data_IF_086036041422
#
_entry.id   IF_086036041422
#
_cell.length_a   1.000
_cell.length_b   1.000
_cell.length_c   1.000
_cell.angle_alpha   90.00
_cell.angle_beta   90.00
_cell.angle_gamma   90.00
#
_symmetry.space_group_name_H-M   'P 1'
#
loop_
_entity.id
_entity.type
_entity.pdbx_description
1 polymer ?
#
# COMPACT_ATOMS: atom_id res chain seq x y z
N UNK A 1 20.05 11.54 5.72
CA UNK A 1 20.75 11.14 4.21
C UNK A 1 19.79 12.48 3.56
N UNK A 2 19.09 13.42 2.62
CA UNK A 2 18.47 14.51 1.94
C UNK A 2 18.72 14.05 0.41
N UNK A 3 17.62 13.23 0.22
CA UNK A 3 17.66 12.58 -0.90
C UNK A 3 16.31 13.51 -1.71
N UNK A 4 16.45 15.28 -1.69
CA UNK A 4 14.98 15.82 -1.89
C UNK A 4 15.49 16.72 -3.59
N UNK A 5 14.81 16.24 -4.56
CA UNK A 5 15.06 16.79 -5.89
C UNK A 5 13.06 16.67 -6.27
N UNK A 6 12.19 17.64 -6.10
CA UNK A 6 10.98 16.73 -6.68
C UNK A 6 10.56 16.87 -7.85
N UNK A 7 11.28 17.61 -8.46
CA UNK A 7 10.90 17.80 -10.16
C UNK A 7 12.04 16.52 -10.90
N UNK A 8 12.74 16.23 -10.27
CA UNK A 8 13.84 14.95 -10.87
C UNK A 8 13.05 14.02 -10.40
N UNK A 9 12.26 13.72 -9.50
CA UNK A 9 12.09 12.76 -8.69
C UNK A 9 10.43 12.40 -9.13
N UNK A 10 9.90 13.30 -9.12
CA UNK A 10 8.27 13.10 -10.01
C UNK A 10 8.46 13.03 -11.61
N UNK A 11 9.26 13.96 -12.43
CA UNK A 11 10.21 13.69 -13.87
C UNK A 11 10.09 12.05 -13.86
N UNK A 12 10.78 11.43 -13.35
CA UNK A 12 11.18 9.99 -13.17
C UNK A 12 9.94 9.29 -12.69
N UNK A 13 9.38 9.64 -11.72
CA UNK A 13 8.65 8.32 -11.34
C UNK A 13 7.51 8.98 -12.61
N UNK A 14 6.79 9.34 -13.02
CA UNK A 14 5.67 9.97 -13.89
C UNK A 14 6.18 9.12 -15.52
N UNK A 15 7.32 9.32 -15.94
CA UNK A 15 8.10 8.46 -17.01
C UNK A 15 8.10 6.83 -16.86
N UNK A 16 8.52 6.52 -15.63
CA UNK A 16 8.39 5.43 -15.54
C UNK A 16 6.93 4.11 -15.41
N UNK A 17 6.17 5.20 -14.40
CA UNK A 17 4.82 4.59 -14.57
C UNK A 17 4.26 4.72 -15.65
N UNK A 18 4.24 5.31 -16.34
CA UNK A 18 3.16 5.56 -17.65
C UNK A 18 4.13 4.16 -18.75
N UNK A 19 5.12 4.12 -18.60
CA UNK A 19 6.07 3.66 -19.99
C UNK A 19 6.04 2.05 -19.14
N UNK A 20 5.92 1.50 -18.09
CA UNK A 20 5.92 0.13 -17.89
C UNK A 20 5.88 -0.30 -16.05
N UNK A 21 5.39 0.39 -15.31
CA UNK A 21 5.25 0.24 -13.92
C UNK A 21 4.05 0.25 -13.74
N UNK A 22 2.79 0.92 -14.59
CA UNK A 22 0.95 1.19 -14.34
C UNK A 22 0.56 0.00 -15.30
N UNK A 23 -0.63 -0.53 -14.89
CA UNK A 23 -1.11 -1.53 -15.81
C UNK A 23 -1.68 -0.82 -17.59
N UNK A 24 -2.00 -1.86 -18.61
CA UNK A 24 -2.29 -1.22 -19.76
C UNK A 24 -3.81 -0.93 -19.38
N UNK A 25 -4.02 -0.03 -20.41
CA UNK A 25 -5.56 0.37 -20.64
C UNK A 25 -6.23 -0.28 -21.66
N UNK A 26 -7.29 -1.05 -21.66
CA UNK A 26 -7.76 -1.44 -22.31
C UNK A 26 -8.55 -0.62 -23.29
N UNK A 27 -7.82 -0.76 -24.98
CA UNK A 27 -8.49 0.24 -26.02
C UNK A 27 -9.21 -0.57 -26.78
N UNK A 28 -10.60 0.01 -26.75
CA UNK A 28 -11.54 -0.58 -27.44
C UNK A 28 -11.50 -0.40 -29.04
N UNK A 29 -11.60 0.44 -29.34
CA UNK A 29 -11.13 0.86 -31.12
C UNK A 29 -9.44 -0.08 -31.26
N UNK A 30 -8.50 -0.09 -30.44
CA UNK A 30 -7.56 -0.60 -30.90
C UNK A 30 -7.83 -1.93 -30.93
N UNK A 31 -8.91 -2.97 -29.93
CA UNK A 31 -9.11 -3.71 -30.18
C UNK A 31 -9.90 -4.05 -31.50
N UNK A 32 -10.88 -3.46 -31.92
CA UNK A 32 -11.98 -3.90 -32.91
C UNK A 32 -11.13 -3.46 -34.51
N UNK A 33 -9.77 -2.83 -34.16
CA UNK A 33 -9.36 -2.40 -35.50
C UNK A 33 -8.14 -3.37 -35.90
N UNK A 34 -7.52 -3.39 -35.18
CA UNK A 34 -6.59 -4.68 -35.01
C UNK A 34 -6.07 -6.31 -34.85
N UNK A 35 -7.45 -6.63 -33.70
CA UNK A 35 -7.93 -7.93 -33.76
C UNK A 35 -8.07 -8.78 -34.68
N UNK A 36 -6.70 -9.65 -35.26
CA UNK A 36 -7.17 -10.19 -35.86
C UNK A 36 -7.62 -11.52 -35.79
N UNK A 37 -7.19 -12.53 -34.79
CA UNK A 37 -7.37 -13.92 -34.20
C UNK A 37 -7.43 -13.87 -32.78
N UNK A 38 -7.01 -13.38 -31.64
CA UNK A 38 -6.66 -13.69 -30.35
C UNK A 38 -7.51 -13.60 -29.29
N UNK A 39 -8.63 -12.72 -29.52
CA UNK A 39 -9.72 -13.09 -28.60
C UNK A 39 -9.20 -12.10 -27.49
N UNK A 40 -8.38 -11.48 -27.44
CA UNK A 40 -7.37 -10.91 -26.36
C UNK A 40 -7.74 -9.53 -26.88
N UNK A 41 -8.20 -8.30 -25.38
CA UNK A 41 -8.06 -6.92 -26.00
C UNK A 41 -6.79 -6.74 -25.98
N UNK A 42 -6.34 -5.42 -26.81
CA UNK A 42 -5.78 -4.80 -26.89
C UNK A 42 -5.30 -3.44 -25.99
N UNK A 43 -4.34 -3.60 -25.00
CA UNK A 43 -3.56 -2.90 -24.22
C UNK A 43 -2.75 -2.14 -24.48
N UNK A 44 -3.62 -0.21 -24.34
CA UNK A 44 -2.97 0.96 -24.83
C UNK A 44 -1.72 1.52 -23.36
N UNK A 45 -0.96 2.12 -23.60
CA UNK A 45 -0.23 2.68 -22.45
C UNK A 45 -1.20 3.78 -21.64
N UNK A 46 -1.15 3.63 -20.18
CA UNK A 46 -1.91 4.95 -19.68
C UNK A 46 -1.52 6.33 -20.22
N UNK A 47 -2.31 7.42 -20.28
CA UNK A 47 -2.13 8.53 -20.52
C UNK A 47 -1.43 9.39 -19.19
N UNK A 48 -1.20 10.51 -19.26
CA UNK A 48 -0.71 11.13 -18.14
C UNK A 48 -2.27 11.81 -17.53
N UNK A 49 -2.70 12.54 -18.50
CA UNK A 49 -3.93 12.74 -18.24
C UNK A 49 -5.15 12.18 -17.54
N UNK A 50 -4.76 10.80 -17.56
CA UNK A 50 -6.20 9.73 -16.67
C UNK A 50 -4.76 9.13 -15.29
N UNK A 51 -3.92 9.73 -15.56
CA UNK A 51 -3.47 9.32 -13.47
C UNK A 51 -3.70 10.60 -12.65
N UNK A 52 -3.33 9.70 -11.79
CA UNK A 52 -3.69 10.83 -10.19
C UNK A 52 -2.21 10.82 -9.71
N UNK A 53 -1.66 12.12 -9.38
CA UNK A 53 -0.08 12.23 -8.83
C UNK A 53 -0.42 12.96 -7.41
N UNK A 54 -0.36 12.22 -6.46
CA UNK A 54 0.14 12.85 -5.13
C UNK A 54 2.00 12.81 -4.66
N UNK A 55 2.37 14.37 -4.61
CA UNK A 55 3.65 14.36 -4.03
C UNK A 55 3.76 14.72 -2.83
N UNK A 56 4.53 14.41 -1.66
CA UNK A 56 4.49 14.60 -0.60
C UNK A 56 6.46 14.11 0.01
N UNK A 57 6.53 14.87 1.28
CA UNK A 57 7.77 14.42 2.03
C UNK A 57 7.46 13.12 3.52
N UNK A 58 7.92 12.43 3.31
CA UNK A 58 8.51 11.66 4.74
C UNK A 58 9.40 10.87 4.84
N UNK A 59 9.57 11.30 6.18
CA UNK A 59 10.66 10.24 6.83
C UNK A 59 10.47 9.00 6.89
N UNK A 60 11.82 7.99 6.24
CA UNK A 60 11.56 6.05 6.36
C UNK A 60 12.95 5.85 7.02
N UNK A 61 12.21 5.00 7.23
CA UNK A 61 13.24 3.99 8.17
C UNK A 61 14.32 2.80 6.91
N UNK A 62 15.15 2.76 7.30
CA UNK A 62 16.02 2.15 5.86
C UNK A 62 15.79 0.97 5.45
N UNK A 63 15.06 0.35 6.82
CA UNK A 63 14.26 -1.06 6.56
C UNK A 63 13.20 -1.12 5.90
N UNK A 64 12.22 -0.12 6.01
CA UNK A 64 11.17 0.20 5.53
C UNK A 64 11.29 0.30 3.83
N UNK A 65 11.98 0.96 3.28
CA UNK A 65 12.68 1.02 2.27
C UNK A 65 13.34 -0.11 1.24
N UNK A 66 13.55 -0.96 1.94
CA UNK A 66 14.55 -2.33 1.75
C UNK A 66 16.02 -2.24 1.53
N UNK A 67 16.59 -1.34 2.61
CA UNK A 67 17.72 -1.19 2.62
C UNK A 67 18.16 -1.87 3.90
N UNK A 68 19.79 -3.19 3.27
CA UNK A 68 20.16 -3.58 4.87
C UNK A 68 20.70 -2.70 5.32
N UNK A 69 20.71 -2.04 6.73
CA UNK A 69 21.58 -1.42 7.00
C UNK A 69 22.31 -2.20 8.43
N UNK A 70 23.46 -2.15 7.97
CA UNK A 70 24.70 -2.74 9.19
C UNK A 70 24.58 -1.72 10.18
N UNK A 71 24.14 -2.58 11.27
CA UNK A 71 24.62 -1.97 12.75
C UNK A 71 24.40 -0.54 13.12
N UNK A 72 23.55 -0.19 13.94
CA UNK A 72 23.62 0.76 15.24
C UNK A 72 23.03 1.97 15.15
N UNK A 73 22.37 3.06 14.02
CA UNK A 73 21.73 3.74 14.59
C UNK A 73 20.49 4.20 13.68
N UNK A 74 19.31 4.13 14.14
CA UNK A 74 17.67 4.56 13.65
C UNK A 74 17.80 6.21 12.75
N UNK A 75 19.18 5.86 11.93
CA UNK A 75 18.97 7.03 10.38
C UNK A 75 17.62 6.87 9.79
N UNK A 76 17.12 7.87 10.10
CA UNK A 76 15.67 8.48 8.99
C UNK A 76 16.59 8.65 8.19
N UNK A 77 15.55 8.58 6.96
CA UNK A 77 15.99 8.80 5.61
C UNK A 77 14.83 10.25 5.07
N UNK A 78 14.92 11.36 5.01
CA UNK A 78 14.01 12.28 4.77
C UNK A 78 13.84 12.20 2.84
N UNK A 79 13.08 11.70 2.21
CA UNK A 79 12.65 11.53 1.01
C UNK A 79 11.26 12.00 0.22
N UNK A 80 11.32 12.22 -0.60
CA UNK A 80 10.01 12.29 -1.64
C UNK A 80 8.92 11.04 -1.99
N UNK A 81 7.85 10.79 -1.28
CA UNK A 81 7.09 10.12 -1.78
C UNK A 81 6.01 10.93 -2.86
N UNK A 82 6.17 9.85 -3.97
CA UNK A 82 5.40 10.11 -4.93
C UNK A 82 4.73 8.75 -4.99
N UNK A 83 2.97 8.95 -5.62
CA UNK A 83 1.50 7.98 -5.56
C UNK A 83 1.23 8.21 -6.70
N UNK A 84 1.28 7.40 -7.82
CA UNK A 84 0.83 7.65 -9.20
C UNK A 84 -0.19 6.46 -9.28
N UNK A 85 -2.08 6.59 -9.31
CA UNK A 85 -2.64 5.77 -9.57
C UNK A 85 -3.20 6.35 -11.20
N UNK A 86 -2.80 5.01 -11.22
CA UNK A 86 -3.47 4.51 -12.72
C UNK A 86 -5.12 4.51 -12.92
N UNK A 87 -5.22 4.56 -14.38
CA UNK A 87 -6.24 4.37 -15.04
C UNK A 87 -7.10 3.11 -14.42
N UNK A 88 -6.56 2.33 -14.61
CA UNK A 88 -6.80 0.85 -13.70
C UNK A 88 -7.47 0.67 -12.56
N UNK A 89 -7.24 1.35 -12.39
CA UNK A 89 -7.72 1.17 -10.31
C UNK A 89 -5.69 0.87 -9.73
N UNK A 90 -5.27 0.76 -10.25
CA UNK A 90 -3.78 0.40 -9.73
C UNK A 90 -3.22 1.63 -9.13
N UNK A 91 -2.12 1.18 -8.52
CA UNK A 91 -1.32 2.72 -7.95
C UNK A 91 0.39 1.92 -7.78
N UNK A 92 1.18 3.12 -8.36
CA UNK A 92 2.51 2.52 -8.14
C UNK A 92 3.01 3.71 -7.08
N UNK A 93 4.24 3.47 -5.96
CA UNK A 93 4.30 4.05 -4.87
C UNK A 93 6.24 4.32 -5.18
N UNK A 94 6.62 5.31 -5.09
CA UNK A 94 8.01 5.91 -5.71
C UNK A 94 8.17 6.60 -4.19
N UNK A 95 9.54 6.09 -3.61
CA UNK A 95 10.37 6.87 -3.16
C UNK A 95 11.56 7.79 -3.79
N UNK A 96 12.13 8.86 -3.87
CA UNK A 96 12.70 10.00 -4.61
C UNK A 96 12.66 9.38 -5.88
N UNK A 97 13.58 8.27 -6.79
CA UNK A 97 13.68 8.44 -8.35
C UNK A 97 13.63 6.11 -8.07
N UNK A 98 13.42 6.10 -6.64
CA UNK A 98 12.91 3.86 -6.76
C UNK A 98 11.31 3.96 -7.12
N UNK A 99 11.55 2.68 -7.34
CA UNK A 99 9.43 2.29 -7.40
C UNK A 99 10.00 1.68 -5.63
N UNK A 100 8.90 1.22 -4.98
CA UNK A 100 9.27 1.08 -3.96
C UNK A 100 8.14 0.09 -3.70
N UNK A 101 7.03 -0.36 -4.23
CA UNK A 101 6.06 -0.71 -4.21
C UNK A 101 5.18 -0.68 -5.65
N UNK A 102 4.45 -1.52 -6.31
CA UNK A 102 2.86 -1.40 -7.32
C UNK A 102 1.52 -2.11 -6.05
N UNK A 103 0.80 -1.50 -6.01
CA UNK A 103 -0.54 -2.08 -5.55
C UNK A 103 -1.61 -2.36 -6.58
N UNK A 104 -1.81 -3.46 -7.32
CA UNK A 104 -2.73 -3.53 -8.44
C UNK A 104 -4.37 -3.28 -7.90
N UNK A 105 -4.40 -3.32 -6.44
CA UNK A 105 -6.08 -3.40 -5.73
C UNK A 105 -5.91 -2.67 -4.94
N UNK A 106 -5.64 -1.00 -4.84
CA UNK A 106 -5.57 -0.41 -3.40
C UNK A 106 -7.52 -0.37 -3.06
N UNK A 107 -6.60 -0.86 -1.60
CA UNK A 107 -8.33 -0.27 -0.70
C UNK A 107 -8.08 0.74 -0.14
N UNK A 108 -9.13 1.10 0.54
CA UNK A 108 -9.46 2.21 1.52
C UNK A 108 -8.41 2.69 2.41
N UNK A 109 -7.67 1.87 2.80
CA UNK A 109 -6.34 2.11 3.68
C UNK A 109 -5.16 2.98 3.08
N UNK A 110 -5.03 2.25 2.15
CA UNK A 110 -4.29 3.37 0.80
C UNK A 110 -4.42 4.62 0.32
N UNK A 111 -5.69 4.86 0.43
CA UNK A 111 -6.20 6.54 0.43
C UNK A 111 -6.11 7.44 0.99
N UNK A 112 -6.82 6.35 2.44
CA UNK A 112 -6.43 6.96 3.83
C UNK A 112 -4.68 7.61 4.38
N UNK A 113 -3.87 6.60 3.48
CA UNK A 113 -3.04 6.84 3.98
C UNK A 113 -1.89 7.62 3.26
N UNK A 114 -2.41 8.04 2.11
CA UNK A 114 -2.53 8.97 0.86
C UNK A 114 -2.95 10.55 1.47
N UNK A 115 -4.04 10.70 2.07
CA UNK A 115 -4.49 11.53 2.17
C UNK A 115 -3.99 12.22 4.25
N UNK A 116 -3.47 11.44 4.64
CA UNK A 116 -2.40 11.25 5.97
C UNK A 116 -1.12 11.37 5.49
N UNK A 117 -0.80 11.92 4.02
CA UNK A 117 0.88 11.95 3.59
C UNK A 117 1.54 11.02 4.29
N UNK A 118 0.96 9.89 5.06
CA UNK A 118 2.15 9.05 4.87
C UNK A 118 1.96 7.48 4.64
N UNK A 119 2.65 6.91 3.59
CA UNK A 119 2.41 5.66 2.77
C UNK A 119 3.39 4.38 4.00
N UNK A 120 3.17 3.18 4.19
CA UNK A 120 3.81 2.36 4.69
C UNK A 120 4.93 1.79 4.57
N UNK A 121 5.83 0.94 4.78
CA UNK A 121 6.89 0.26 3.76
C UNK A 121 6.71 -0.89 3.37
N UNK A 122 7.81 -1.29 2.38
CA UNK A 122 7.70 -2.25 1.44
C UNK A 122 7.23 -3.50 2.15
N UNK A 123 7.73 -4.09 3.24
CA UNK A 123 7.07 -5.19 4.40
C UNK A 123 5.76 -5.11 4.37
N UNK A 124 4.91 -4.13 3.92
CA UNK A 124 3.78 -3.44 4.61
C UNK A 124 2.81 -3.61 3.30
N UNK A 125 3.74 -3.69 2.30
CA UNK A 125 2.61 -3.32 1.17
C UNK A 125 0.90 -4.30 1.34
N UNK A 126 1.09 -5.50 1.91
CA UNK A 126 0.01 -6.50 1.46
C UNK A 126 -1.27 -5.62 2.74
N UNK A 127 -0.97 -4.79 3.71
CA UNK A 127 -1.95 -3.71 3.91
C UNK A 127 -2.60 -3.05 2.65
N UNK A 128 -2.45 -2.92 1.57
CA UNK A 128 -2.52 -2.01 0.67
C UNK A 128 -3.52 -2.98 -0.41
N UNK A 129 -3.14 -4.09 -1.01
CA UNK A 129 -3.53 -5.13 -1.61
C UNK A 129 -4.92 -5.98 -0.85
N UNK A 130 -6.27 -5.75 -1.24
CA UNK A 130 -7.73 -6.79 -1.07
C UNK A 130 -8.71 -6.04 -1.37
N UNK A 131 -9.76 -6.92 -1.11
CA UNK A 131 -11.27 -6.54 -1.80
C UNK A 131 -11.71 -5.65 -0.41
N UNK A 132 -11.97 -4.76 -0.71
CA UNK A 132 -12.89 -3.07 -0.41
C UNK A 132 -13.87 -3.32 0.27
N UNK A 133 -14.35 -4.81 0.66
CA UNK A 133 -15.98 -4.96 0.99
C UNK A 133 -16.29 -4.20 2.52
N UNK A 134 -17.38 -3.58 1.69
CA UNK A 134 -18.28 -3.08 3.23
C UNK A 134 -18.25 -3.77 4.97
N UNK A 135 -18.50 -5.35 4.44
CA UNK A 135 -18.49 -6.21 5.60
C UNK A 135 -17.37 -6.84 5.73
N UNK A 136 -16.43 -6.81 5.10
CA UNK A 136 -14.66 -6.81 5.74
C UNK A 136 -14.83 -5.64 6.91
N UNK A 137 -14.51 -4.66 6.00
CA UNK A 137 -13.95 -3.09 6.88
C UNK A 137 -15.01 -3.38 8.71
N UNK A 138 -16.03 -3.92 8.12
CA UNK A 138 -16.77 -3.43 9.72
C UNK A 138 -16.34 -4.90 10.23
N UNK A 139 -16.37 -6.05 9.94
CA UNK A 139 -15.49 -7.00 10.69
C UNK A 139 -14.40 -6.50 11.28
N UNK A 140 -13.35 -6.39 10.27
CA UNK A 140 -12.17 -5.67 11.25
C UNK A 140 -11.93 -4.41 11.87
N UNK A 141 -13.25 -3.28 12.19
CA UNK A 141 -13.54 -2.23 12.99
C UNK A 141 -14.30 -3.20 14.42
N UNK A 142 -14.60 -3.95 14.47
CA UNK A 142 -15.45 -4.66 15.38
C UNK A 142 -14.40 -5.11 16.30
N UNK A 143 -13.28 -6.12 15.29
CA UNK A 143 -12.24 -7.15 16.28
C UNK A 143 -11.48 -6.46 16.55
N UNK A 144 -11.13 -5.40 16.15
CA UNK A 144 -10.40 -4.22 16.69
C UNK A 144 -10.67 -3.12 17.47
N UNK A 145 -12.08 -3.01 17.83
CA UNK A 145 -12.51 -1.96 18.96
C UNK A 145 -13.19 -3.15 20.06
N UNK A 146 -12.96 -4.36 20.22
CA UNK A 146 -13.64 -5.58 20.84
C UNK A 146 -11.62 -5.68 21.74
N UNK A 147 -11.03 -6.16 20.64
CA UNK A 147 -9.51 -6.08 20.98
C UNK A 147 -9.06 -4.82 22.08
N UNK A 148 -9.23 -3.42 21.68
CA UNK A 148 -8.69 -2.64 22.49
C UNK A 148 -9.54 -2.35 23.83
N UNK A 149 -10.79 -3.02 23.88
CA UNK A 149 -11.48 -2.79 25.07
C UNK A 149 -11.20 -3.77 26.22
N UNK A 150 -10.60 -5.05 25.50
CA UNK A 150 -9.94 -6.02 26.13
C UNK A 150 -8.50 -5.72 26.41
N UNK A 151 -8.06 -5.07 25.62
CA UNK A 151 -6.56 -4.71 26.45
C UNK A 151 -6.85 -3.41 27.50
N UNK A 152 -7.60 -2.95 27.38
CA UNK A 152 -8.23 -1.60 28.44
C UNK A 152 -8.19 -2.34 29.32
N UNK A 153 -9.68 -3.02 29.61
CA UNK A 153 -9.79 -4.03 30.44
C UNK A 153 -8.67 -4.61 31.54
N UNK A 154 -7.66 -5.22 30.46
CA UNK A 154 -6.81 -5.93 31.01
C UNK A 154 -5.54 -4.85 31.44
N UNK A 155 -5.38 -3.93 31.25
CA UNK A 155 -4.96 -2.91 32.11
C UNK A 155 -5.16 -2.33 33.51
N UNK A 156 -7.06 -2.45 33.31
CA UNK A 156 -7.46 -1.74 34.74
C UNK A 156 -7.87 -2.70 35.87
N UNK A 157 -8.11 -3.78 35.54
CA UNK A 157 -8.78 -4.64 36.17
C UNK A 157 -7.76 -6.02 37.22
N UNK A 158 -6.30 -5.88 36.75
CA UNK A 158 -5.55 -6.67 37.29
C UNK A 158 -5.37 -8.38 37.54
N UNK A 159 -6.78 -8.65 36.94
CA UNK A 159 -6.96 -10.33 37.26
C UNK A 159 -6.45 -10.75 36.49
N UNK A 160 -5.28 -12.19 36.85
CA UNK A 160 -4.84 -13.04 36.00
C UNK A 160 -5.67 -13.63 34.96
N UNK A 161 -6.80 -14.07 35.04
CA UNK A 161 -7.86 -14.89 34.72
C UNK A 161 -8.11 -13.83 33.43
N UNK A 162 -8.42 -12.56 33.54
CA UNK A 162 -8.47 -11.56 32.32
C UNK A 162 -7.34 -11.58 31.16
N UNK A 163 -6.26 -11.64 32.25
CA UNK A 163 -5.36 -11.90 31.13
C UNK A 163 -5.12 -12.78 30.58
N UNK A 164 -5.33 -13.70 30.90
CA UNK A 164 -5.27 -14.86 30.43
C UNK A 164 -6.08 -15.17 29.33
N UNK A 165 -7.24 -14.61 29.25
CA UNK A 165 -8.67 -15.14 28.08
C UNK A 165 -8.25 -13.79 27.21
N UNK A 166 -7.48 -12.36 27.79
CA UNK A 166 -6.92 -11.70 26.77
C UNK A 166 -6.02 -12.45 25.67
N UNK A 167 -4.68 -13.03 25.97
CA UNK A 167 -4.15 -13.79 25.62
C UNK A 167 -4.56 -14.72 24.43
N UNK A 168 -5.76 -15.19 25.14
CA UNK A 168 -6.38 -16.39 23.91
C UNK A 168 -6.89 -15.68 22.76
N UNK A 169 -7.50 -14.69 23.21
CA UNK A 169 -8.57 -13.73 22.31
C UNK A 169 -7.20 -13.39 21.19
N UNK A 170 -6.08 -12.70 21.71
CA UNK A 170 -5.22 -12.28 20.74
C UNK A 170 -4.64 -13.20 19.87
N UNK A 171 -4.09 -14.95 20.54
CA UNK A 171 -3.64 -15.77 19.22
C UNK A 171 -4.95 -15.90 18.51
N UNK A 172 -6.02 -16.16 18.92
CA UNK A 172 -7.18 -16.58 17.86
C UNK A 172 -7.43 -15.31 17.05
N UNK A 173 -7.15 -13.84 16.96
CA UNK A 173 -6.96 -13.23 16.25
C UNK A 173 -5.79 -13.54 15.57
N UNK A 174 -4.90 -13.51 16.03
CA UNK A 174 -3.45 -13.80 14.80
C UNK A 174 -3.34 -15.25 14.08
N UNK A 175 -4.14 -15.96 14.63
CA UNK A 175 -4.59 -17.13 13.71
C UNK A 175 -5.75 -17.11 12.88
N UNK A 176 -6.35 -16.31 13.00
CA UNK A 176 -7.79 -15.67 12.15
C UNK A 176 -7.27 -14.47 10.85
N UNK A 177 -6.10 -13.86 11.29
CA UNK A 177 -5.08 -13.00 10.47
C UNK A 177 -4.13 -13.94 9.77
N UNK A 178 -3.88 -14.97 9.58
CA UNK A 178 -3.05 -15.54 8.77
C UNK A 178 -3.95 -15.89 7.72
N UNK A 179 -3.33 -15.76 6.71
CA UNK A 179 -3.78 -15.96 5.32
C UNK A 179 -3.31 -17.40 5.40
N UNK A 180 -4.81 -18.08 4.81
CA UNK A 180 -5.08 -19.38 4.70
C UNK A 180 -4.58 -19.86 3.47
N UNK A 181 -3.51 -20.72 4.12
CA UNK A 181 -2.74 -21.54 2.83
C UNK A 181 -3.26 -22.21 1.78
N UNK A 182 -3.52 -21.46 0.85
CA UNK A 182 -4.02 -22.06 -0.35
C UNK A 182 -3.59 -23.56 -0.25
#
# INVERSE_FOLDING_TARGET
MDLRHPVQSLTWALMRALERDLNGVESPVATDLLSTHSGKPLTTRPAEKDCTVVLFSQSWLPQALGYECGCGHEVHVDAETIVITGPCGDACVYVSTQLLYHVQTPNRRFFLDIAAQQMRGKTEVAQYEGRDTADEEAFDYEVAGALARVRGAVRHLGHADVQRVARRLQDCVAELASPIPN
#
